data_IF_402948042140
#
_entry.id   IF_402948042140
#
_cell.length_a   1.000
_cell.length_b   1.000
_cell.length_c   1.000
_cell.angle_alpha   90.00
_cell.angle_beta   90.00
_cell.angle_gamma   90.00
#
_symmetry.space_group_name_H-M   'P 1'
#
loop_
_entity.id
_entity.type
_entity.pdbx_description
1 polymer ?
#
# COMPACT_ATOMS: atom_id res chain seq x y z
N UNK A 1 -3.72 -17.41 9.24
CA UNK A 1 -3.17 -15.83 9.15
C UNK A 1 -3.29 -15.16 7.87
N UNK A 2 -4.35 -14.05 7.40
CA UNK A 2 -4.58 -13.55 6.78
C UNK A 2 -4.02 -11.79 6.65
N UNK A 3 -2.49 -12.50 6.03
CA UNK A 3 -1.99 -11.04 5.73
C UNK A 3 -2.09 -10.41 4.60
N UNK A 4 -3.90 -9.18 4.97
CA UNK A 4 -4.42 -9.09 3.75
C UNK A 4 -3.54 -7.49 3.17
N UNK A 5 -3.25 -7.96 1.84
CA UNK A 5 -2.35 -7.19 1.05
C UNK A 5 -3.63 -5.68 0.75
N UNK A 6 -2.69 -4.47 0.62
CA UNK A 6 -3.25 -3.14 0.79
C UNK A 6 -3.80 -3.15 -0.70
N UNK A 7 -5.16 -2.86 -0.99
CA UNK A 7 -5.60 -2.59 -2.28
C UNK A 7 -4.95 -1.39 -2.73
N UNK A 8 -5.33 -1.67 -4.12
CA UNK A 8 -3.97 -0.56 -5.20
C UNK A 8 -4.86 1.04 -4.68
N UNK A 9 -6.24 1.02 -4.95
CA UNK A 9 -7.54 2.28 -4.84
C UNK A 9 -7.09 2.25 -3.07
N UNK A 10 -6.77 1.85 -2.12
CA UNK A 10 -6.44 2.26 -1.00
C UNK A 10 -4.86 2.76 -0.30
N UNK A 11 -4.28 2.40 -1.30
CA UNK A 11 -2.70 2.95 -1.25
C UNK A 11 -2.54 4.16 -2.42
N UNK A 12 -3.37 4.69 -3.37
CA UNK A 12 -3.57 5.45 -4.56
C UNK A 12 -4.32 6.94 -3.78
N UNK A 13 -5.55 6.36 -2.83
CA UNK A 13 -6.24 7.38 -1.42
C UNK A 13 -5.06 7.95 -0.91
N UNK A 14 -4.46 7.12 -0.07
CA UNK A 14 -3.09 7.51 0.82
C UNK A 14 -2.15 8.49 -0.10
N UNK A 15 -1.88 8.12 -1.23
CA UNK A 15 -0.93 8.84 -1.96
C UNK A 15 -1.49 9.82 -2.37
N UNK A 16 -3.05 10.37 -2.61
CA UNK A 16 -3.46 11.44 -2.78
C UNK A 16 -3.53 12.70 -1.66
N UNK A 17 -4.17 12.06 -0.93
CA UNK A 17 -3.99 12.65 0.51
C UNK A 17 -2.82 13.00 1.09
N UNK A 18 -1.51 12.31 0.42
CA UNK A 18 -0.28 12.69 1.13
C UNK A 18 0.13 12.37 2.51
N UNK A 19 -0.80 11.20 2.85
CA UNK A 19 -0.78 10.86 4.34
C UNK A 19 0.43 9.90 4.43
N UNK A 20 0.57 9.43 3.72
CA UNK A 20 2.12 8.36 2.91
C UNK A 20 3.04 8.53 2.52
N UNK A 21 3.08 9.90 2.15
CA UNK A 21 4.08 10.73 1.75
C UNK A 21 5.39 10.91 2.25
N UNK A 22 5.42 11.18 3.86
CA UNK A 22 6.46 10.90 4.70
C UNK A 22 7.02 9.57 4.78
N UNK A 23 8.80 9.76 4.97
CA UNK A 23 9.68 8.68 4.51
C UNK A 23 9.42 7.09 5.31
N UNK A 24 9.33 7.76 6.59
CA UNK A 24 8.82 6.71 7.61
C UNK A 24 7.86 6.01 7.62
N UNK A 25 6.84 6.23 6.64
CA UNK A 25 5.47 5.47 6.18
C UNK A 25 6.08 5.12 4.84
N UNK A 26 6.80 6.05 3.92
CA UNK A 26 7.30 4.96 3.06
C UNK A 26 8.40 3.85 3.00
N UNK A 27 9.26 4.11 4.02
CA UNK A 27 9.63 2.51 4.55
C UNK A 27 8.79 1.71 5.28
N UNK A 28 8.24 1.85 5.77
CA UNK A 28 6.65 1.12 6.17
C UNK A 28 6.23 0.31 5.52
N UNK A 29 5.38 0.74 4.60
CA UNK A 29 4.61 0.19 3.35
C UNK A 29 5.45 -0.50 2.34
N UNK A 30 6.88 0.04 2.36
CA UNK A 30 7.83 -0.63 1.68
C UNK A 30 7.80 -2.24 1.79
N UNK A 31 7.25 -2.99 2.60
CA UNK A 31 7.42 -4.19 3.53
C UNK A 31 5.54 -4.90 3.20
N UNK A 32 4.90 -4.38 2.98
CA UNK A 32 3.56 -4.65 2.87
C UNK A 32 2.99 -3.86 1.52
N UNK A 33 3.73 -3.02 0.88
CA UNK A 33 3.08 -3.03 -0.86
C UNK A 33 4.19 -4.45 -0.91
N UNK A 34 3.38 -5.33 -1.17
CA UNK A 34 3.36 -6.76 -1.77
C UNK A 34 3.51 -6.68 -3.32
N UNK A 35 3.92 -7.86 -4.03
CA UNK A 35 4.18 -7.25 -5.59
C UNK A 35 2.77 -6.38 -6.11
N UNK A 36 2.86 -5.88 -6.52
CA UNK A 36 1.65 -5.14 -7.31
C UNK A 36 0.80 -6.20 -8.03
N UNK A 37 0.93 -7.18 -8.50
CA UNK A 37 0.51 -8.35 -8.93
C UNK A 37 -0.72 -8.59 -7.61
N UNK A 38 -0.59 -9.12 -6.74
CA UNK A 38 -0.84 -9.15 -5.93
C UNK A 38 -1.84 -8.19 -5.20
N UNK A 39 -1.32 -6.91 -5.31
CA UNK A 39 -2.34 -5.93 -4.76
C UNK A 39 -3.34 -5.60 -5.78
N UNK A 40 -3.34 -5.73 -7.45
CA UNK A 40 -4.30 -6.05 -8.49
C UNK A 40 -4.71 -6.95 -8.53
N UNK A 41 -4.83 -8.12 -7.83
CA UNK A 41 -5.27 -9.26 -8.06
C UNK A 41 -6.44 -9.12 -6.85
N UNK A 42 -6.04 -8.24 -6.12
CA UNK A 42 -6.94 -8.29 -4.51
C UNK A 42 -7.95 -6.83 -4.85
N UNK A 43 -8.00 -5.43 -5.65
CA UNK A 43 -8.20 -4.98 -5.80
C UNK A 43 -10.05 -5.16 -5.91
#
# INVERSE_FOLDING_TARGET
MGTHPIPENYYQTHKALRTWESSSWQERIQHVLCDQETRLAYD
#
